data_IF_570274810213
#
_entry.id   IF_570274810213
#
_cell.length_a   1.000
_cell.length_b   1.000
_cell.length_c   1.000
_cell.angle_alpha   90.00
_cell.angle_beta   90.00
_cell.angle_gamma   90.00
#
_symmetry.space_group_name_H-M   'P 1'
#
loop_
_entity.id
_entity.type
_entity.pdbx_description
1 polymer ?
#
# COMPACT_ATOMS: atom_id res chain seq x y z
N UNK A 1 -9.46 -42.49 -30.72
CA UNK A 1 -8.70 -41.48 -31.04
C UNK A 1 -9.50 -40.12 -31.02
N UNK A 2 -11.03 -39.88 -31.12
CA UNK A 2 -11.97 -38.38 -30.86
C UNK A 2 -12.00 -38.57 -29.72
N UNK A 3 -12.52 -39.17 -28.66
CA UNK A 3 -13.01 -39.29 -27.25
C UNK A 3 -11.69 -39.01 -26.48
N UNK A 4 -10.47 -38.84 -26.80
CA UNK A 4 -8.88 -39.06 -26.48
C UNK A 4 -8.89 -37.31 -26.50
N UNK A 5 -9.22 -36.95 -27.73
CA UNK A 5 -9.02 -35.00 -27.98
C UNK A 5 -10.35 -34.52 -27.39
N UNK A 6 -11.59 -34.75 -27.13
CA UNK A 6 -12.26 -34.50 -26.67
C UNK A 6 -11.76 -34.60 -24.77
N UNK A 7 -11.01 -35.05 -24.36
CA UNK A 7 -11.06 -35.09 -23.29
C UNK A 7 -9.78 -34.14 -22.80
N UNK A 8 -9.04 -34.23 -23.63
CA UNK A 8 -7.63 -33.37 -23.54
C UNK A 8 -8.10 -31.71 -23.89
N UNK A 9 -9.59 -31.73 -24.75
CA UNK A 9 -10.09 -30.19 -24.94
C UNK A 9 -10.91 -29.93 -23.99
N UNK A 10 -11.19 -30.67 -22.91
CA UNK A 10 -11.87 -30.48 -21.65
C UNK A 10 -10.57 -29.99 -20.20
N UNK A 11 -10.11 -30.57 -20.38
CA UNK A 11 -8.99 -30.35 -19.59
C UNK A 11 -8.30 -29.53 -19.28
N UNK A 12 -7.82 -28.54 -20.82
CA UNK A 12 -7.70 -27.64 -21.27
C UNK A 12 -8.49 -26.22 -20.82
N UNK A 13 -9.79 -26.76 -20.36
CA UNK A 13 -10.43 -25.82 -20.50
C UNK A 13 -10.80 -25.34 -18.67
N UNK A 14 -10.28 -26.07 -17.67
CA UNK A 14 -10.39 -25.34 -16.62
C UNK A 14 -9.70 -24.47 -15.79
N UNK A 15 -8.81 -23.81 -16.79
CA UNK A 15 -7.92 -22.89 -15.32
C UNK A 15 -8.31 -20.96 -15.65
N UNK A 16 -9.60 -20.77 -17.13
CA UNK A 16 -9.84 -19.52 -16.41
C UNK A 16 -10.68 -19.08 -15.39
N UNK A 17 -9.88 -19.07 -14.03
CA UNK A 17 -10.51 -18.46 -12.75
C UNK A 17 -9.56 -16.68 -12.70
N UNK A 18 -10.21 -15.95 -13.28
CA UNK A 18 -9.72 -14.24 -13.35
C UNK A 18 -10.41 -13.76 -12.09
N UNK A 19 -9.41 -14.42 -11.14
CA UNK A 19 -9.93 -13.31 -9.94
C UNK A 19 -9.10 -12.40 -9.64
N UNK A 20 -9.64 -11.16 -10.01
CA UNK A 20 -8.87 -9.63 -9.33
C UNK A 20 -7.88 -10.08 -8.28
N UNK A 21 -6.18 -9.79 -7.98
CA UNK A 21 -5.71 -9.62 -7.21
C UNK A 21 -6.16 -8.79 -6.57
N UNK A 22 -6.63 -8.74 -5.50
CA UNK A 22 -6.66 -7.44 -3.69
C UNK A 22 -5.19 -7.30 -4.03
N UNK A 23 -5.35 -5.80 -4.11
CA UNK A 23 -4.01 -4.70 -3.38
C UNK A 23 -3.66 -5.70 -1.60
N UNK A 24 -2.61 -5.06 -1.22
CA UNK A 24 -2.13 -5.74 0.26
C UNK A 24 -1.35 -4.59 0.50
N UNK A 25 -1.56 -4.43 1.70
CA UNK A 25 -1.23 -3.16 2.27
C UNK A 25 -0.98 -3.29 3.71
N UNK A 26 0.34 -3.47 4.07
CA UNK A 26 0.95 -3.71 5.07
C UNK A 26 1.45 -2.52 6.30
N UNK A 27 1.37 -2.78 7.82
CA UNK A 27 1.82 -1.52 8.73
C UNK A 27 1.66 -1.95 10.02
N UNK A 28 2.36 -1.15 10.58
CA UNK A 28 2.70 -2.00 12.72
C UNK A 28 1.99 -0.32 13.34
N UNK A 29 1.00 -1.23 13.99
CA UNK A 29 0.34 0.66 14.75
C UNK A 29 0.63 -0.19 16.38
N UNK A 30 1.54 0.82 16.71
CA UNK A 30 1.63 0.27 18.48
C UNK A 30 0.83 1.48 19.11
N UNK A 31 0.08 1.42 20.12
CA UNK A 31 -0.56 2.59 20.83
C UNK A 31 -0.08 1.77 22.32
N UNK A 32 -0.08 3.27 23.22
CA UNK A 32 0.31 2.90 24.61
C UNK A 32 -0.36 3.76 25.79
N UNK A 33 -0.40 3.53 26.38
CA UNK A 33 -1.53 4.20 27.73
C UNK A 33 -0.15 4.76 28.89
N UNK A 34 0.22 6.42 29.09
CA UNK A 34 0.54 6.83 29.29
C UNK A 34 0.05 7.38 30.94
N UNK A 35 0.18 6.54 31.66
CA UNK A 35 -1.17 6.81 33.08
C UNK A 35 -0.90 7.93 33.79
N UNK A 36 0.04 8.81 33.44
CA UNK A 36 0.91 10.08 34.16
C UNK A 36 0.26 10.82 33.42
N UNK A 37 0.11 11.43 32.16
CA UNK A 37 0.06 12.19 31.18
C UNK A 37 -1.70 11.61 30.92
N UNK A 38 -2.27 10.75 31.40
CA UNK A 38 -3.53 10.46 30.86
C UNK A 38 -3.92 10.64 29.51
N UNK A 39 -2.66 10.07 28.58
CA UNK A 39 -2.60 10.30 27.15
C UNK A 39 -2.90 8.74 26.47
N UNK A 40 -3.56 8.82 25.52
CA UNK A 40 -2.85 7.38 24.14
C UNK A 40 -1.76 8.20 23.24
N UNK A 41 -0.86 7.29 23.45
CA UNK A 41 0.23 7.79 22.05
C UNK A 41 0.04 6.47 21.27
N UNK A 42 0.21 6.79 20.03
CA UNK A 42 -0.15 6.08 18.93
C UNK A 42 0.84 6.52 18.44
N UNK A 43 2.24 4.93 17.80
CA UNK A 43 3.19 4.94 16.44
C UNK A 43 2.75 3.94 15.52
N UNK A 44 2.32 4.76 14.35
CA UNK A 44 2.23 4.38 13.19
C UNK A 44 3.38 4.12 12.45
N UNK A 45 3.94 2.77 11.84
CA UNK A 45 5.09 2.76 10.83
C UNK A 45 4.64 2.38 9.80
N UNK A 46 4.70 2.82 8.13
CA UNK A 46 3.99 2.34 7.48
C UNK A 46 5.79 2.27 6.25
N UNK A 47 5.12 1.23 5.18
CA UNK A 47 6.16 1.21 4.66
C UNK A 47 6.14 2.25 3.47
N UNK A 48 7.19 2.68 2.93
CA UNK A 48 8.03 3.98 2.26
C UNK A 48 7.68 3.92 1.20
N UNK A 49 7.34 2.79 0.43
CA UNK A 49 6.86 2.78 -0.72
C UNK A 49 5.44 2.65 -1.07
N UNK A 50 4.90 2.69 -0.32
CA UNK A 50 3.78 2.22 -0.15
C UNK A 50 2.79 3.90 0.36
N UNK A 51 3.76 4.91 1.18
CA UNK A 51 3.60 6.03 1.78
C UNK A 51 3.63 6.92 -0.07
N UNK A 52 5.01 6.66 -0.48
CA UNK A 52 5.59 7.58 -1.51
C UNK A 52 4.47 7.28 -2.85
N UNK A 53 3.37 5.76 -2.68
CA UNK A 53 2.83 6.07 -4.48
C UNK A 53 1.26 6.45 -3.49
N UNK A 54 1.12 6.61 -2.72
CA UNK A 54 -0.20 7.42 -2.06
C UNK A 54 0.14 8.91 -2.15
N UNK A 55 1.39 9.64 -1.90
CA UNK A 55 1.23 11.13 -1.93
C UNK A 55 1.18 11.31 -3.29
N UNK A 56 1.79 9.99 -4.34
CA UNK A 56 1.60 10.45 -5.68
C UNK A 56 0.82 10.95 -6.61
N UNK A 57 0.13 9.72 -5.61
CA UNK A 57 -1.86 9.90 -6.13
C UNK A 57 -2.63 11.35 -5.82
N UNK A 58 -2.24 11.33 -4.35
CA UNK A 58 -2.94 12.53 -3.70
C UNK A 58 -2.20 14.22 -4.40
N UNK A 59 -1.06 14.03 -4.98
CA UNK A 59 -0.47 15.08 -5.14
C UNK A 59 0.18 15.63 -6.80
N UNK A 60 -0.20 14.40 -7.42
CA UNK A 60 0.23 14.45 -8.87
C UNK A 60 2.04 14.15 -8.90
N UNK A 61 2.57 14.33 -7.62
CA UNK A 61 4.53 14.63 -7.58
C UNK A 61 4.59 13.36 -7.32
N UNK A 62 6.21 12.97 -8.09
CA UNK A 62 6.96 11.71 -7.76
C UNK A 62 7.77 12.12 -6.37
N UNK A 63 7.93 11.63 -5.32
CA UNK A 63 8.73 11.95 -3.91
C UNK A 63 9.60 10.78 -3.94
N UNK A 64 10.81 10.82 -3.82
CA UNK A 64 11.92 9.94 -2.27
C UNK A 64 12.12 10.51 -1.30
N UNK A 65 11.26 10.13 -0.16
CA UNK A 65 11.21 10.18 1.27
C UNK A 65 12.52 10.13 1.55
N UNK A 66 13.08 9.09 1.34
CA UNK A 66 14.53 8.34 1.69
C UNK A 66 15.84 9.34 1.29
N UNK A 67 15.56 9.68 0.22
CA UNK A 67 17.04 10.83 -0.48
C UNK A 67 16.01 11.85 -1.95
N UNK A 68 15.37 12.65 -0.28
CA UNK A 68 15.08 13.64 -1.11
C UNK A 68 15.73 14.52 -2.23
N UNK A 69 15.32 15.19 -3.34
CA UNK A 69 16.12 16.29 -4.54
C UNK A 69 16.24 17.01 -3.33
N UNK A 70 14.65 17.72 -3.33
CA UNK A 70 14.51 18.75 -2.50
C UNK A 70 13.96 18.51 -0.68
N UNK A 71 14.48 18.61 -0.03
CA UNK A 71 14.16 18.44 1.46
C UNK A 71 12.73 19.21 2.05
N UNK A 72 13.04 20.60 1.65
CA UNK A 72 11.42 21.42 1.74
C UNK A 72 10.14 20.96 1.06
N UNK A 73 10.33 20.75 -0.21
CA UNK A 73 9.18 20.27 -0.86
C UNK A 73 8.90 18.51 0.00
N UNK A 74 9.25 18.03 0.44
CA UNK A 74 9.41 16.59 0.88
C UNK A 74 8.70 16.86 1.83
N UNK A 75 9.04 17.60 3.12
CA UNK A 75 8.32 18.22 4.45
C UNK A 75 7.57 18.94 3.97
N UNK A 76 6.71 19.72 3.21
CA UNK A 76 5.82 20.50 2.82
C UNK A 76 4.51 19.15 2.19
N UNK A 77 4.95 18.20 1.63
CA UNK A 77 3.66 17.28 0.73
C UNK A 77 3.46 16.31 1.79
N UNK A 78 4.17 16.12 3.34
CA UNK A 78 4.11 15.17 4.24
C UNK A 78 3.27 15.69 4.76
N UNK A 79 3.74 17.11 5.10
CA UNK A 79 2.50 17.80 6.14
C UNK A 79 1.22 18.09 5.82
N UNK A 80 1.39 18.61 3.95
CA UNK A 80 -0.08 18.47 3.52
C UNK A 80 -0.85 17.22 3.59
N UNK A 81 0.01 16.32 3.08
CA UNK A 81 -0.81 14.68 3.61
C UNK A 81 -1.76 14.65 4.93
N UNK A 82 -0.89 15.13 5.86
CA UNK A 82 -1.21 14.72 7.61
C UNK A 82 -2.86 15.70 7.70
N UNK A 83 -1.85 17.06 7.50
CA UNK A 83 -3.54 18.37 8.32
C UNK A 83 -5.05 17.86 7.61
N UNK A 84 -4.27 17.19 6.03
CA UNK A 84 -5.97 17.07 5.14
C UNK A 84 -6.40 15.95 6.04
N UNK A 85 -6.07 14.93 6.74
CA UNK A 85 -6.65 13.95 7.77
C UNK A 85 -7.48 14.74 9.11
#
# INVERSE_FOLDING_TARGET
MLNFLIFLVHSLSFTNSNVPLHPFYLSVSEIKYNSESKHLELSVKIFIDDFENTLHKVTGQSINLTFPKDPGVRDQLVDEYIQKI
#
